data_IF_391115108088
#
_entry.id   IF_391115108088
#
_cell.length_a   1.000
_cell.length_b   1.000
_cell.length_c   1.000
_cell.angle_alpha   90.00
_cell.angle_beta   90.00
_cell.angle_gamma   90.00
#
_symmetry.space_group_name_H-M   'P 1'
#
loop_
_entity.id
_entity.type
_entity.pdbx_description
1 polymer ?
#
# COMPACT_ATOMS: atom_id res chain seq x y z
N UNK A 1 -7.14 -17.91 -22.74
CA UNK A 1 -6.83 -16.09 -23.36
C UNK A 1 -7.56 -15.57 -22.08
N UNK A 2 -6.49 -15.09 -21.53
CA UNK A 2 -7.45 -14.13 -19.71
C UNK A 2 -5.82 -13.37 -19.30
N UNK A 3 -5.24 -12.82 -20.16
CA UNK A 3 -4.13 -12.00 -19.87
C UNK A 3 -4.35 -10.70 -19.53
N UNK A 4 -5.59 -10.25 -20.15
CA UNK A 4 -6.20 -8.86 -20.19
C UNK A 4 -6.29 -8.60 -18.64
N UNK A 5 -6.97 -9.41 -18.29
CA UNK A 5 -7.59 -9.18 -16.73
C UNK A 5 -6.77 -9.18 -15.69
N UNK A 6 -5.30 -9.80 -15.72
CA UNK A 6 -4.76 -9.84 -15.06
C UNK A 6 -3.18 -8.89 -14.99
N UNK A 7 -2.95 -7.98 -16.18
CA UNK A 7 -2.09 -7.12 -16.31
C UNK A 7 -2.98 -6.06 -15.59
N UNK A 8 -4.29 -5.70 -16.32
CA UNK A 8 -5.12 -4.72 -15.34
C UNK A 8 -4.79 -4.44 -13.68
N UNK A 9 -5.09 -5.49 -13.17
CA UNK A 9 -5.08 -6.16 -11.44
C UNK A 9 -4.11 -5.72 -11.02
N UNK A 10 -2.65 -5.81 -11.78
CA UNK A 10 -1.21 -5.94 -11.37
C UNK A 10 -0.78 -4.12 -11.23
N UNK A 11 -1.41 -3.42 -12.56
CA UNK A 11 -1.04 -2.35 -12.39
C UNK A 11 -1.72 -1.04 -11.50
N UNK A 12 -2.72 -1.78 -11.19
CA UNK A 12 -3.54 -1.41 -10.11
C UNK A 12 -2.73 -1.55 -9.12
N UNK A 13 -2.79 -2.39 -8.67
CA UNK A 13 -1.71 -2.83 -7.23
C UNK A 13 -0.31 -2.08 -7.41
N UNK A 14 0.27 -1.95 -8.11
CA UNK A 14 1.18 -1.21 -8.69
C UNK A 14 1.39 0.28 -8.40
N UNK A 15 -0.27 0.76 -8.82
CA UNK A 15 -0.56 2.27 -8.29
C UNK A 15 -0.64 2.37 -6.99
N UNK A 16 -1.29 1.80 -6.08
CA UNK A 16 -2.16 1.89 -4.60
C UNK A 16 -0.89 1.47 -3.85
N UNK A 17 0.11 0.81 -4.18
CA UNK A 17 1.71 0.50 -3.73
C UNK A 17 2.58 1.82 -3.25
N UNK A 18 2.36 2.23 -4.90
CA UNK A 18 3.66 3.50 -5.33
C UNK A 18 2.41 4.90 -4.22
N UNK A 19 1.53 4.66 -4.42
CA UNK A 19 0.39 5.78 -3.76
C UNK A 19 0.61 5.67 -2.16
N UNK A 20 1.02 4.64 -1.76
CA UNK A 20 1.25 4.09 0.28
C UNK A 20 2.28 4.97 0.21
N UNK A 21 3.78 4.13 -0.73
CA UNK A 21 5.08 4.39 -0.56
C UNK A 21 5.22 6.43 -0.47
N UNK A 22 4.13 6.95 -1.48
CA UNK A 22 4.61 8.33 -1.72
C UNK A 22 4.30 9.17 -0.17
N UNK A 23 2.58 8.51 0.26
CA UNK A 23 2.15 8.84 1.30
C UNK A 23 2.75 8.71 2.37
N UNK A 24 3.85 7.71 2.85
CA UNK A 24 4.34 7.44 4.25
C UNK A 24 5.87 8.28 4.14
N UNK A 25 6.52 8.50 2.81
CA UNK A 25 7.16 9.52 2.78
C UNK A 25 6.77 10.84 2.68
N UNK A 26 5.49 11.42 2.91
CA UNK A 26 5.64 13.00 2.98
C UNK A 26 4.98 12.85 3.85
N UNK A 27 4.53 11.56 4.61
CA UNK A 27 3.81 11.95 6.15
C UNK A 27 5.11 12.10 7.41
N UNK A 28 6.29 11.19 6.74
CA UNK A 28 7.68 11.26 7.70
C UNK A 28 8.38 12.85 7.38
N UNK A 29 7.66 13.42 6.35
CA UNK A 29 8.48 14.76 6.20
C UNK A 29 7.95 15.54 6.96
N UNK A 30 6.25 15.66 6.88
CA UNK A 30 5.37 16.95 7.12
C UNK A 30 4.36 16.33 8.22
N UNK A 31 4.40 15.53 9.02
CA UNK A 31 3.19 14.79 10.00
C UNK A 31 4.22 14.20 11.04
N UNK A 32 3.45 13.96 11.87
CA UNK A 32 3.71 12.61 13.00
C UNK A 32 2.70 11.92 12.72
N UNK A 33 1.43 11.91 11.84
CA UNK A 33 0.67 10.89 11.47
C UNK A 33 1.00 9.67 11.05
N UNK A 34 1.12 8.29 11.76
CA UNK A 34 1.55 6.99 11.74
C UNK A 34 0.25 6.06 10.98
N UNK A 35 -0.94 6.59 10.87
CA UNK A 35 -2.25 5.62 10.42
C UNK A 35 -2.55 5.83 8.72
N UNK A 36 -2.68 5.14 8.48
CA UNK A 36 -2.55 5.35 6.87
C UNK A 36 -3.95 3.88 7.25
N UNK A 37 -5.33 4.48 5.70
CA UNK A 37 -6.72 3.78 4.94
C UNK A 37 -6.28 3.50 3.61
N UNK A 38 -6.90 2.53 3.30
CA UNK A 38 -6.74 2.11 2.03
C UNK A 38 -8.49 0.98 1.62
N UNK A 39 -8.87 1.35 0.57
CA UNK A 39 -9.99 0.47 0.09
C UNK A 39 -9.00 -0.63 -0.27
N UNK A 40 -8.16 -1.13 -0.55
CA UNK A 40 -7.40 -2.50 -1.06
C UNK A 40 -7.11 -3.43 -0.81
N UNK A 41 -8.12 -4.49 0.03
CA UNK A 41 -7.42 -5.43 0.73
C UNK A 41 -6.17 -6.44 0.00
N UNK A 42 -5.93 -6.43 -1.15
CA UNK A 42 -4.60 -6.46 -2.03
C UNK A 42 -3.57 -5.86 -1.19
N UNK A 43 -3.23 -5.03 -1.19
CA UNK A 43 -2.63 -3.83 -0.89
C UNK A 43 -2.14 -4.18 0.77
N UNK A 44 -3.23 -4.40 1.51
CA UNK A 44 -3.32 -4.96 2.98
C UNK A 44 -2.24 -6.12 3.17
N UNK A 45 -2.74 -7.05 2.15
CA UNK A 45 -2.22 -8.68 2.20
C UNK A 45 -0.81 -8.45 1.82
N UNK A 46 -0.37 -7.74 0.51
CA UNK A 46 0.50 -7.42 0.23
C UNK A 46 1.62 -7.19 1.29
N UNK A 47 0.95 -6.53 2.07
CA UNK A 47 2.21 -5.71 2.99
C UNK A 47 2.33 -6.23 5.01
N UNK A 48 1.08 -7.83 4.63
CA UNK A 48 1.14 -8.95 5.70
C UNK A 48 1.81 -9.97 5.40
N UNK A 49 2.10 -10.06 4.39
CA UNK A 49 2.31 -11.09 3.32
C UNK A 49 3.37 -11.02 2.28
N UNK A 50 4.43 -9.94 2.30
CA UNK A 50 5.19 -9.85 1.51
C UNK A 50 6.08 -10.56 0.54
N UNK A 51 6.11 -11.60 1.17
CA UNK A 51 7.33 -12.70 0.41
C UNK A 51 5.94 -13.36 -0.63
N UNK A 52 4.92 -13.12 -0.29
CA UNK A 52 4.07 -14.42 -1.15
C UNK A 52 3.96 -13.10 -2.75
N UNK A 53 4.26 -11.63 -2.65
CA UNK A 53 4.05 -11.31 -3.62
C UNK A 53 5.20 -11.05 -4.57
N UNK A 54 6.31 -11.91 -5.11
CA UNK A 54 7.61 -11.68 -6.20
C UNK A 54 8.09 -10.43 -6.62
N UNK A 55 6.83 -10.67 -7.77
CA UNK A 55 6.14 -9.38 -8.81
C UNK A 55 6.34 -7.59 -7.92
N UNK A 56 6.29 -7.38 -6.87
CA UNK A 56 6.20 -6.57 -5.91
C UNK A 56 7.71 -6.14 -4.96
N UNK A 57 8.40 -7.32 -4.80
CA UNK A 57 9.40 -7.09 -4.19
C UNK A 57 10.37 -6.59 -3.80
N UNK A 58 10.83 -5.37 -4.84
CA UNK A 58 11.51 -3.88 -4.36
C UNK A 58 10.90 -2.82 -4.15
N UNK A 59 9.25 -2.88 -4.51
CA UNK A 59 8.43 -1.66 -3.81
C UNK A 59 7.92 -2.26 -2.68
N UNK A 60 7.94 -3.50 -1.84
CA UNK A 60 7.50 -3.95 -0.67
C UNK A 60 8.68 -3.82 0.28
N UNK A 61 10.03 -4.10 -0.23
CA UNK A 61 11.25 -3.93 0.82
C UNK A 61 11.16 -2.62 1.18
N UNK A 62 11.14 -1.44 -0.04
CA UNK A 62 11.09 0.26 0.19
C UNK A 62 10.01 0.39 1.51
N UNK A 63 8.94 0.08 1.11
CA UNK A 63 7.71 0.13 2.28
C UNK A 63 8.30 -0.18 3.91
N UNK A 64 8.76 -2.02 3.82
CA UNK A 64 8.88 -1.60 4.96
C UNK A 64 10.02 -0.86 5.36
N UNK A 65 11.11 -1.02 4.56
CA UNK A 65 11.99 0.20 4.82
C UNK A 65 11.48 1.27 5.53
N UNK A 66 10.25 2.23 4.85
CA UNK A 66 9.58 3.00 5.23
C UNK A 66 8.93 2.93 7.02
N UNK A 67 8.31 1.69 7.24
CA UNK A 67 7.63 1.12 8.05
C UNK A 67 8.47 1.14 9.62
N UNK A 68 9.80 1.29 9.04
CA UNK A 68 10.88 1.10 10.39
C UNK A 68 11.05 2.41 10.92
N UNK A 69 10.54 3.49 10.13
CA UNK A 69 11.20 5.00 10.65
C UNK A 69 9.22 5.37 11.36
N UNK A 70 8.54 4.48 11.02
CA UNK A 70 7.32 4.63 12.24
C UNK A 70 7.25 3.87 13.41
N UNK A 71 7.08 4.86 14.62
CA UNK A 71 6.98 4.37 15.90
C UNK A 71 5.99 3.27 16.07
N UNK A 72 4.60 3.95 15.23
CA UNK A 72 3.07 2.96 15.32
C UNK A 72 2.84 2.77 14.31
N UNK A 73 3.34 1.94 13.19
CA UNK A 73 2.37 2.11 11.59
C UNK A 73 1.31 1.10 11.69
N UNK A 74 -0.21 1.54 11.38
CA UNK A 74 -1.00 1.36 11.02
C UNK A 74 -1.49 1.59 10.01
N UNK A 75 -2.19 0.52 9.44
CA UNK A 75 -3.11 0.50 8.38
C UNK A 75 -4.15 -0.47 8.21
N UNK A 76 -5.12 0.41 8.02
CA UNK A 76 -6.57 -0.11 8.31
C UNK A 76 -7.57 -0.22 7.12
N UNK A 77 -8.05 -1.23 6.92
CA UNK A 77 -8.71 -1.50 5.76
C UNK A 77 -10.29 -0.47 6.26
N UNK A 78 -10.46 0.41 5.18
CA UNK A 78 -12.00 1.13 5.02
C UNK A 78 -12.69 0.90 3.59
N UNK A 79 -13.87 0.20 3.67
CA UNK A 79 -14.65 0.05 2.76
C UNK A 79 -15.26 1.32 1.85
N UNK A 80 -14.55 0.80 0.19
CA UNK A 80 -14.37 1.84 -0.57
C UNK A 80 -15.99 2.83 -0.40
N UNK A 81 -16.83 2.79 -0.07
CA UNK A 81 -18.10 3.76 -0.02
C UNK A 81 -17.65 5.02 1.16
N UNK A 82 -16.46 4.73 1.95
CA UNK A 82 -16.36 5.40 3.43
C UNK A 82 -14.97 6.12 2.83
N UNK A 83 -14.31 5.86 1.22
CA UNK A 83 -12.89 6.44 0.98
C UNK A 83 -13.17 7.45 -0.19
N UNK A 84 -14.47 7.61 -0.38
CA UNK A 84 -14.84 9.42 -1.11
C UNK A 84 -15.04 10.60 -0.68
N UNK A 85 -15.06 10.31 0.79
CA UNK A 85 -15.44 11.89 1.99
C UNK A 85 -14.46 11.91 2.07
N UNK A 86 -13.18 12.37 1.44
CA UNK A 86 -11.69 13.28 1.58
C UNK A 86 -11.47 13.94 0.00
#
# INVERSE_FOLDING_TARGET
METRNFTRRESALHSEVEALRWAMENMLQHSTCQSFRTDCKELIAMIRESHAWPSFATELERIETLQICFSDFNIINVPRARNQDC
#
